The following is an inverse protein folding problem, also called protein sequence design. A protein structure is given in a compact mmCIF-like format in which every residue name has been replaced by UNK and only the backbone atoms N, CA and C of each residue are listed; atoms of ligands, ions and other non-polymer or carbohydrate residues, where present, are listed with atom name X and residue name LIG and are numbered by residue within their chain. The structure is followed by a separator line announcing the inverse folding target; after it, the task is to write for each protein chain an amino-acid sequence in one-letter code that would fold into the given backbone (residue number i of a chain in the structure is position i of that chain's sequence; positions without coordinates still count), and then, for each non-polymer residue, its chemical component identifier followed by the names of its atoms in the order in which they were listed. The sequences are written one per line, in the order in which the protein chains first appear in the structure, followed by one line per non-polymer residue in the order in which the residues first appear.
data_IF_735679707981
#
_entry.id   IF_735679707981
#
_cell.length_a   1.000
_cell.length_b   1.000
_cell.length_c   1.000
_cell.angle_alpha   90.00
_cell.angle_beta   90.00
_cell.angle_gamma   90.00
#
_symmetry.space_group_name_H-M   'P 1'
#
loop_
_entity.id
_entity.type
_entity.pdbx_description
1 polymer ?
#
# COMPACT_ATOMS: atom_id res chain seq x y z
N UNK A 1 -18.46 -26.50 -27.61
CA UNK A 1 -18.95 -26.37 -25.61
C UNK A 1 -17.70 -25.71 -25.30
N UNK A 2 -17.50 -24.21 -25.66
CA UNK A 2 -16.66 -23.55 -24.87
C UNK A 2 -16.46 -23.58 -23.85
N UNK A 3 -15.34 -24.37 -23.21
CA UNK A 3 -14.60 -23.73 -21.79
C UNK A 3 -14.48 -22.93 -21.44
N UNK A 4 -15.47 -21.46 -21.09
CA UNK A 4 -15.20 -20.04 -20.06
C UNK A 4 -14.29 -20.38 -19.04
N UNK A 5 -12.79 -20.18 -19.03
CA UNK A 5 -11.92 -20.35 -17.61
C UNK A 5 -12.34 -18.73 -17.36
N UNK A 6 -13.12 -18.44 -16.25
CA UNK A 6 -13.31 -16.94 -16.09
C UNK A 6 -11.81 -16.94 -14.85
N UNK A 7 -11.23 -15.97 -15.77
CA UNK A 7 -10.04 -15.90 -15.09
C UNK A 7 -10.31 -14.76 -14.21
N UNK A 8 -10.45 -14.69 -12.98
CA UNK A 8 -10.53 -13.75 -11.86
C UNK A 8 -9.57 -12.34 -11.92
N UNK A 9 -9.17 -12.38 -12.77
CA UNK A 9 -8.11 -11.12 -12.81
C UNK A 9 -7.94 -9.62 -13.01
N UNK A 10 -9.72 -9.34 -13.18
CA UNK A 10 -10.34 -8.01 -12.95
C UNK A 10 -10.55 -7.48 -11.65
N UNK A 11 -10.46 -8.18 -10.43
CA UNK A 11 -10.97 -8.00 -9.39
C UNK A 11 -9.61 -8.05 -8.09
N UNK A 12 -8.49 -7.74 -8.75
CA UNK A 12 -7.40 -8.03 -8.02
C UNK A 12 -7.31 -6.55 -7.21
N UNK A 13 -7.30 -7.00 -6.03
CA UNK A 13 -7.06 -5.91 -4.18
C UNK A 13 -6.26 -5.00 -4.80
N UNK A 14 -6.95 -3.48 -4.53
CA UNK A 14 -6.18 -2.26 -4.95
C UNK A 14 -5.85 -1.62 -3.41
N UNK A 15 -4.83 -1.07 -3.13
CA UNK A 15 -4.48 -0.79 -2.00
C UNK A 15 -5.17 0.35 -1.43
N UNK A 16 -5.86 0.83 -0.67
CA UNK A 16 -6.58 2.45 0.01
C UNK A 16 -5.19 3.09 0.56
N UNK A 17 -5.74 4.01 -0.51
CA UNK A 17 -4.20 5.44 0.25
C UNK A 17 -4.36 5.66 1.62
N UNK A 18 -5.60 5.67 1.95
CA UNK A 18 -6.26 6.20 3.29
C UNK A 18 -6.03 5.71 4.01
N UNK A 19 -5.95 3.93 4.67
CA UNK A 19 -5.60 2.80 5.16
C UNK A 19 -4.27 2.91 5.12
N UNK A 20 -3.25 3.58 3.92
CA UNK A 20 -1.68 3.71 4.24
C UNK A 20 -1.56 5.10 4.69
N UNK A 21 -1.90 5.89 4.53
CA UNK A 21 -1.48 7.15 5.33
C UNK A 21 -1.94 7.23 6.79
N UNK A 22 -3.19 6.55 7.02
CA UNK A 22 -3.54 6.43 8.60
C UNK A 22 -2.82 5.86 9.27
N UNK A 23 -2.00 4.32 8.41
CA UNK A 23 -0.83 3.88 9.28
C UNK A 23 0.14 4.38 8.95
N UNK A 24 0.60 5.47 8.31
CA UNK A 24 1.67 5.90 8.28
C UNK A 24 1.83 7.40 9.03
N UNK A 25 0.57 7.22 9.57
CA UNK A 25 0.43 8.82 10.41
C UNK A 25 0.30 8.55 11.97
N UNK A 26 -0.14 6.95 11.97
CA UNK A 26 0.19 6.49 13.42
C UNK A 26 1.77 5.83 13.84
N UNK A 27 2.64 6.04 13.00
CA UNK A 27 4.34 6.09 13.01
C UNK A 27 5.00 7.28 12.83
N UNK A 28 4.27 8.41 12.87
CA UNK A 28 4.80 10.00 12.91
C UNK A 28 5.40 10.20 11.47
N UNK A 29 5.09 9.44 10.52
CA UNK A 29 5.78 9.19 9.07
C UNK A 29 4.85 10.00 8.12
N UNK A 30 5.23 11.06 7.15
CA UNK A 30 4.46 11.40 6.12
C UNK A 30 4.13 10.58 4.77
N UNK A 31 3.10 9.95 4.06
CA UNK A 31 3.10 9.30 3.02
C UNK A 31 4.16 9.50 1.94
N UNK A 32 4.77 9.13 1.35
CA UNK A 32 5.89 9.72 -0.15
C UNK A 32 5.27 9.13 -1.32
N UNK A 33 5.33 7.94 -1.28
CA UNK A 33 4.73 6.99 -2.42
C UNK A 33 4.49 5.27 -2.21
N UNK A 34 3.92 4.82 -3.19
CA UNK A 34 3.33 3.59 -3.19
C UNK A 34 3.72 2.35 -4.83
N UNK A 35 4.35 1.25 -4.18
CA UNK A 35 4.56 0.61 -5.58
C UNK A 35 4.29 -1.03 -5.12
N UNK A 36 3.87 -2.02 -6.25
CA UNK A 36 3.86 -3.23 -6.09
C UNK A 36 5.64 -3.85 -6.35
N UNK A 37 5.77 -4.80 -6.03
CA UNK A 37 6.93 -5.57 -5.58
C UNK A 37 7.16 -5.85 -7.07
N UNK A 38 8.44 -5.84 -7.10
CA UNK A 38 9.33 -6.65 -8.57
C UNK A 38 9.85 -7.96 -8.20
N UNK A 39 10.27 -8.45 -9.27
CA UNK A 39 10.43 -9.95 -9.35
C UNK A 39 11.25 -10.24 -8.28
N UNK A 40 12.85 -9.61 -7.96
CA UNK A 40 13.32 -9.67 -7.07
C UNK A 40 12.76 -9.60 -5.34
N UNK A 41 12.38 -8.59 -5.24
CA UNK A 41 11.76 -8.03 -3.96
C UNK A 41 11.02 -9.34 -3.50
N UNK A 42 9.89 -10.06 -3.95
CA UNK A 42 9.16 -11.01 -3.81
C UNK A 42 9.80 -12.10 -3.83
N UNK A 43 10.87 -12.58 -4.66
CA UNK A 43 11.42 -13.68 -4.12
C UNK A 43 12.15 -13.71 -2.40
N UNK A 44 11.95 -12.45 -1.57
CA UNK A 44 12.45 -12.18 -0.70
C UNK A 44 11.62 -13.22 0.78
N UNK A 45 10.28 -13.10 0.34
CA UNK A 45 9.17 -13.96 1.09
C UNK A 45 8.91 -12.96 2.19
N UNK A 46 8.76 -11.85 2.00
CA UNK A 46 8.68 -11.03 3.30
C UNK A 46 8.00 -11.55 4.77
N UNK A 47 6.88 -12.22 4.07
CA UNK A 47 5.80 -12.59 4.74
C UNK A 47 5.63 -14.22 5.23
N UNK A 48 6.71 -14.83 4.87
CA UNK A 48 7.16 -16.27 5.21
C UNK A 48 5.79 -16.99 4.64
N UNK A 49 5.53 -17.07 3.25
CA UNK A 49 4.41 -17.97 2.51
C UNK A 49 4.96 -19.75 2.84
N UNK A 50 4.32 -20.42 3.59
CA UNK A 50 4.58 -21.55 3.27
C UNK A 50 4.40 -22.07 1.76
N UNK A 51 5.16 -22.95 0.87
CA UNK A 51 5.27 -23.06 -0.67
C UNK A 51 3.90 -24.50 -0.12
N UNK A 52 2.71 -24.60 -0.97
CA UNK A 52 1.74 -25.44 -0.70
C UNK A 52 0.44 -24.70 -1.41
N UNK A 53 -0.70 -25.70 -2.19
CA UNK A 53 -1.70 -25.20 -1.96
C UNK A 53 -2.74 -25.52 -0.53
N UNK A 54 -3.01 -24.25 -0.30
CA UNK A 54 -4.43 -24.25 0.82
C UNK A 54 -5.18 -24.03 0.44
N UNK A 55 -6.47 -24.42 0.72
CA UNK A 55 -8.22 -24.22 0.37
C UNK A 55 -7.62 -22.74 0.84
N UNK A 56 -7.39 -22.21 1.45
CA UNK A 56 -7.31 -20.72 2.11
C UNK A 56 -6.49 -20.01 0.98
N UNK A 57 -5.48 -20.66 0.71
CA UNK A 57 -4.78 -19.62 -0.87
C UNK A 57 -6.07 -19.55 -2.29
N UNK A 58 -6.40 -20.46 -2.23
CA UNK A 58 -7.56 -20.52 -3.35
C UNK A 58 -8.92 -20.11 -3.30
N UNK A 59 -8.94 -19.44 -2.65
CA UNK A 59 -9.93 -18.41 -1.94
C UNK A 59 -9.26 -17.12 -1.04
N UNK A 60 -7.94 -16.40 -2.06
CA UNK A 60 -7.89 -15.59 -1.35
C UNK A 60 -7.15 -14.69 -2.73
N UNK A 61 -6.82 -13.76 -2.93
CA UNK A 61 -5.90 -12.63 -4.27
C UNK A 61 -5.23 -11.96 -3.04
N UNK A 62 -3.92 -12.19 -3.33
CA UNK A 62 -2.97 -11.39 -2.56
C UNK A 62 -2.59 -10.34 -3.62
N UNK A 63 -1.78 -8.86 -2.97
CA UNK A 63 -1.06 -8.34 -3.50
C UNK A 63 0.15 -7.85 -2.78
N UNK A 64 1.44 -7.38 -3.15
CA UNK A 64 2.21 -6.77 -2.00
C UNK A 64 2.93 -6.08 -2.65
N UNK A 65 2.99 -4.57 -1.88
CA UNK A 65 3.46 -3.33 -1.93
C UNK A 65 4.90 -3.15 -1.16
N UNK A 66 5.51 -2.02 -1.85
CA UNK A 66 6.56 -1.52 -0.86
C UNK A 66 5.90 0.35 -0.96
N UNK A 67 5.66 0.30 0.71
CA UNK A 67 4.93 1.80 1.43
C UNK A 67 6.26 2.44 1.85
N UNK A 68 6.50 3.70 0.91
CA UNK A 68 7.74 5.02 1.54
C UNK A 68 6.72 5.56 2.30
N UNK A 69 7.23 5.89 3.76
CA UNK A 69 7.66 7.02 4.71
C UNK A 69 8.35 7.75 4.68
N UNK A 70 8.13 9.22 4.75
CA UNK A 70 9.35 9.72 5.45
C UNK A 70 9.22 10.74 6.91
N UNK A 71 10.28 10.25 7.92
CA UNK A 71 10.18 10.84 9.06
C UNK A 71 10.51 12.40 8.35
N UNK A 72 9.70 13.12 9.01
CA UNK A 72 10.81 15.17 9.26
C UNK A 72 11.06 15.17 10.35
N UNK A 73 11.06 14.49 11.62
CA UNK A 73 11.28 14.54 12.78
C UNK A 73 13.41 14.01 12.56
N UNK A 74 12.95 13.09 11.58
CA UNK A 74 14.64 12.58 11.56
C UNK A 74 15.06 12.49 10.34
N UNK A 75 14.51 13.10 8.95
CA UNK A 75 14.85 13.40 8.08
C UNK A 75 15.44 12.32 7.06
N UNK A 76 14.50 11.15 7.35
CA UNK A 76 14.87 9.57 7.08
C UNK A 76 13.71 8.98 6.47
N UNK A 77 13.74 8.40 5.13
CA UNK A 77 13.24 7.57 4.81
C UNK A 77 12.60 6.36 5.66
N UNK A 78 12.05 5.88 6.00
CA UNK A 78 11.28 4.45 6.37
C UNK A 78 10.21 3.78 5.49
N UNK A 79 10.88 2.24 4.90
CA UNK A 79 10.29 1.93 4.10
C UNK A 79 9.46 0.12 4.79
N UNK A 80 8.54 0.02 4.25
CA UNK A 80 7.00 -1.42 5.03
C UNK A 80 7.22 -1.96 3.41
N UNK A 81 7.10 -3.19 4.12
CA UNK A 81 6.49 -4.26 3.35
C UNK A 81 4.86 -4.38 3.88
N UNK A 82 3.99 -4.40 2.70
CA UNK A 82 2.53 -4.15 2.57
C UNK A 82 1.77 -5.36 2.09
N UNK A 83 1.07 -6.31 2.39
CA UNK A 83 0.25 -7.51 2.55
C UNK A 83 -1.22 -6.79 2.19
N UNK A 84 -1.44 -7.45 1.22
CA UNK A 84 -3.54 -6.77 1.29
C UNK A 84 -3.73 -8.15 0.74
N UNK A 85 -4.60 -9.14 1.51
CA UNK A 85 -5.15 -10.09 1.27
C UNK A 85 -6.98 -9.68 1.30
N UNK A 86 -7.39 -10.24 -0.06
CA UNK A 86 -8.56 -10.03 0.05
C UNK A 86 -8.94 -11.60 0.24
N UNK A 87 -10.35 -11.84 0.48
CA UNK A 87 -10.93 -13.53 0.42
C UNK A 87 -11.86 -12.82 -0.82
N UNK A 88 -12.07 -14.10 -1.81
CA UNK A 88 -12.74 -14.41 -2.60
C UNK A 88 -13.76 -15.41 -1.91
N UNK A 89 -15.00 -14.36 -1.13
CA UNK A 89 -15.85 -15.18 -0.87
C UNK A 89 -16.77 -15.25 -2.18
N UNK A 90 -16.78 -14.32 -3.29
CA UNK A 90 -17.36 -14.36 -3.94
C UNK A 90 -18.20 -15.62 -4.71
N UNK A 91 -17.32 -16.60 -5.39
CA UNK A 91 -17.90 -17.62 -5.98
C UNK A 91 -18.86 -18.48 -4.75
N UNK A 92 -18.62 -18.66 -3.56
CA UNK A 92 -19.44 -18.66 -2.20
C UNK A 92 -19.95 -18.10 -1.78
N UNK A 93 -19.96 -17.02 -2.21
CA UNK A 93 -20.62 -15.31 -1.33
C UNK A 93 -21.61 -15.34 -2.33
N UNK A 94 -21.87 -15.81 -3.62
CA UNK A 94 -23.05 -15.72 -4.55
C UNK A 94 -24.18 -16.77 -4.15
N UNK A 95 -23.13 -18.41 -3.98
CA UNK A 95 -24.30 -19.37 -3.14
C UNK A 95 -24.50 -19.10 -1.98
N UNK A 96 -23.81 -19.18 -1.27
CA UNK A 96 -24.41 -18.58 0.19
C UNK A 96 -25.16 -17.24 0.41
N UNK A 97 -25.23 -16.52 -0.20
CA UNK A 97 -25.70 -15.59 -0.29
C UNK A 97 -27.44 -15.82 -0.83
N UNK A 98 -27.64 -16.40 -1.99
CA UNK A 98 -28.43 -16.89 -2.17
C UNK A 98 -29.53 -18.00 -1.60
N UNK A 99 -28.82 -18.83 -0.82
CA UNK A 99 -29.21 -20.27 0.03
C UNK A 99 -29.43 -19.76 1.12
N UNK A 100 -28.66 -18.71 1.94
CA UNK A 100 -28.92 -17.80 3.41
C UNK A 100 -29.90 -16.42 3.50
N UNK A 101 -30.05 -15.94 2.42
CA UNK A 101 -30.60 -14.80 2.34
C UNK A 101 -29.40 -13.56 3.26
N UNK A 102 -28.56 -13.88 3.71
CA UNK A 102 -27.13 -13.01 4.57
C UNK A 102 -25.98 -12.57 3.59
N UNK A 103 -25.55 -11.18 3.62
CA UNK A 103 -25.11 -10.27 2.84
C UNK A 103 -23.49 -11.13 3.58
N UNK A 104 -22.14 -11.90 2.76
CA UNK A 104 -21.43 -11.54 3.34
C UNK A 104 -20.30 -10.40 2.64
N UNK A 105 -19.96 -9.57 3.68
CA UNK A 105 -18.89 -8.79 3.54
C UNK A 105 -17.40 -9.16 3.36
N UNK A 106 -16.76 -8.31 2.43
CA UNK A 106 -15.28 -9.12 1.77
C UNK A 106 -14.74 -8.90 3.02
N UNK A 107 -13.81 -9.32 3.90
CA UNK A 107 -12.75 -9.60 4.59
C UNK A 107 -11.83 -8.99 3.88
N UNK A 108 -11.30 -7.62 4.37
CA UNK A 108 -9.49 -7.58 3.85
C UNK A 108 -9.12 -7.09 4.47
N UNK A 109 -7.50 -7.96 5.02
CA UNK A 109 -6.74 -7.87 6.25
C UNK A 109 -5.08 -7.06 5.22
N UNK A 110 -4.82 -6.28 5.58
CA UNK A 110 -3.66 -5.21 5.66
C UNK A 110 -2.88 -5.13 6.78
N UNK A 111 -1.29 -6.38 6.18
CA UNK A 111 -0.45 -6.60 7.24
C UNK A 111 0.71 -5.35 6.67
N UNK A 112 1.61 -4.51 7.53
CA UNK A 112 2.96 -4.12 7.14
C UNK A 112 3.81 -4.59 8.06
N UNK A 113 4.79 -4.48 7.28
CA UNK A 113 6.23 -4.71 8.27
C UNK A 113 7.53 -3.92 7.92
N UNK A 114 7.92 -3.76 8.62
CA UNK A 114 8.81 -2.63 8.62
C UNK A 114 10.03 -3.13 7.46
N UNK A 115 10.87 -2.31 6.83
CA UNK A 115 12.36 -3.24 6.42
C UNK A 115 13.34 -3.02 6.73
N UNK A 116 14.20 -3.52 7.42
CA UNK A 116 15.30 -3.80 8.26
C UNK A 116 17.01 -3.81 7.69
N UNK A 117 16.50 -4.26 6.38
CA UNK A 117 17.50 -4.97 5.63
C UNK A 117 18.65 -3.82 4.75
N UNK A 118 19.56 -3.23 5.79
CA UNK A 118 20.36 -2.20 5.25
C UNK A 118 20.43 -1.94 3.48
N UNK A 119 20.91 -3.45 3.04
CA UNK A 119 21.40 -2.71 1.30
C UNK A 119 20.26 -2.80 0.59
N UNK A 120 18.76 -3.07 1.30
CA UNK A 120 17.62 -3.02 0.47
C UNK A 120 17.46 -1.57 1.07
N UNK A 121 17.42 -0.79 2.10
CA UNK A 121 17.27 0.31 2.27
C UNK A 121 17.64 1.78 1.62
N UNK A 122 19.56 0.86 1.37
CA UNK A 122 20.39 1.77 0.72
C UNK A 122 19.71 1.54 -1.06
N UNK A 123 18.93 0.74 -1.73
CA UNK A 123 18.76 0.23 -2.84
C UNK A 123 17.83 1.55 -3.31
N UNK A 124 16.11 1.50 -2.09
CA UNK A 124 15.26 1.77 -2.22
C UNK A 124 15.57 3.43 -1.41
N UNK A 125 16.38 3.99 -1.32
CA UNK A 125 16.88 5.65 -0.36
C UNK A 125 17.14 5.90 -1.91
N UNK A 126 17.88 5.69 -3.08
CA UNK A 126 18.29 5.57 -4.24
C UNK A 126 17.13 6.02 -5.50
N UNK A 127 16.20 5.24 -5.31
CA UNK A 127 15.08 5.16 -6.21
C UNK A 127 14.40 6.06 -5.73
N UNK A 128 14.04 5.90 -4.67
CA UNK A 128 12.77 7.19 -4.13
C UNK A 128 13.86 8.32 -4.04
N UNK A 129 14.89 8.73 -4.24
CA UNK A 129 15.50 9.79 -3.36
C UNK A 129 15.39 11.10 -4.87
N UNK A 130 13.93 11.29 -4.77
CA UNK A 130 12.97 12.81 -4.80
C UNK A 130 13.46 14.05 -4.07
N UNK A 131 14.11 14.87 -4.90
CA UNK A 131 14.77 16.04 -3.65
C UNK A 131 13.48 16.60 -3.23
N UNK A 132 12.97 16.15 -2.07
CA UNK A 132 11.90 16.35 -1.38
C UNK A 132 12.40 17.89 -0.77
N UNK A 133 12.14 18.58 -1.61
CA UNK A 133 11.94 20.40 -1.27
C UNK A 133 10.62 20.75 -0.23
N UNK A 134 11.29 20.64 0.63
CA UNK A 134 10.38 20.93 1.65
C UNK A 134 9.81 22.44 1.23
N UNK A 135 8.57 23.23 0.79
CA UNK A 135 8.08 24.16 0.38
C UNK A 135 7.94 25.14 1.57
N UNK A 136 9.20 26.11 1.53
CA UNK A 136 9.15 26.78 3.01
C UNK A 136 8.06 27.55 2.94
N UNK A 137 7.15 27.75 3.88
CA UNK A 137 6.03 28.62 4.62
C UNK A 137 4.97 28.85 3.54
N UNK A 138 4.80 28.78 2.55
CA UNK A 138 3.73 29.16 1.96
C UNK A 138 3.24 28.27 0.85
N UNK A 139 1.95 27.83 0.53
CA UNK A 139 1.73 27.26 -0.86
C UNK A 139 1.64 27.76 -1.75
N UNK A 140 2.41 27.36 -2.80
CA UNK A 140 2.49 27.89 -4.48
C UNK A 140 1.06 27.92 -5.08
N UNK A 141 -0.20 27.28 -4.76
CA UNK A 141 -1.37 27.42 -5.36
C UNK A 141 -2.37 28.24 -4.14
N UNK A 142 -2.18 27.75 -2.89
CA UNK A 142 -3.35 28.94 -1.56
C UNK A 142 -2.94 29.83 -1.21
N UNK A 143 -1.24 30.01 -0.87
CA UNK A 143 -0.62 30.99 -0.48
C UNK A 143 -0.85 30.98 0.85
N UNK A 144 -1.11 29.70 1.50
CA UNK A 144 -1.89 29.73 3.04
C UNK A 144 -0.43 29.08 3.64
N UNK A 145 -0.16 29.40 5.13
CA UNK A 145 0.74 29.12 5.88
C UNK A 145 0.68 27.62 5.85
N UNK A 146 1.73 26.81 5.42
CA UNK A 146 1.86 25.46 5.04
C UNK A 146 3.12 25.17 6.68
N UNK A 147 2.87 24.24 7.59
CA UNK A 147 3.90 23.51 8.37
C UNK A 147 4.57 23.07 8.11
N UNK A 148 5.79 22.93 8.36
CA UNK A 148 6.49 22.38 7.71
C UNK A 148 6.72 20.60 7.89
N UNK A 149 5.68 20.17 8.07
CA UNK A 149 5.49 18.54 8.92
C UNK A 149 4.46 17.98 7.53
N UNK A 150 3.70 19.14 7.30
CA UNK A 150 2.94 18.91 6.29
C UNK A 150 3.15 18.90 4.71
N UNK A 151 3.22 17.54 4.15
CA UNK A 151 3.41 17.41 2.29
C UNK A 151 2.52 17.68 1.60
N UNK A 152 1.20 17.96 2.41
CA UNK A 152 -0.28 18.31 1.45
C UNK A 152 -0.77 19.87 1.86
N UNK A 153 -1.10 20.87 1.16
CA UNK A 153 -1.50 22.31 1.37
C UNK A 153 -2.56 21.60 2.10
N UNK A 154 -3.66 22.01 3.68
CA UNK A 154 -4.62 21.69 4.07
C UNK A 154 -5.61 22.71 3.74
N UNK A 155 -5.41 23.63 2.67
CA UNK A 155 -6.87 24.41 2.15
C UNK A 155 -6.79 24.34 1.03
N UNK A 156 -5.88 23.41 0.35
CA UNK A 156 -6.28 23.03 -1.05
C UNK A 156 -5.52 22.25 -1.73
N UNK A 157 -5.42 21.07 -1.06
CA UNK A 157 -4.72 19.38 -1.02
C UNK A 157 -3.91 19.36 -2.20
N UNK A 158 -2.79 20.33 -2.13
CA UNK A 158 -1.77 20.28 -3.03
C UNK A 158 -0.87 19.71 -2.56
N UNK A 159 -0.27 18.60 -2.95
CA UNK A 159 0.90 18.15 -2.94
C UNK A 159 2.42 18.59 -2.72
N UNK A 160 2.80 18.45 -1.78
CA UNK A 160 3.65 19.64 -1.83
C UNK A 160 5.57 18.73 -1.91
N UNK A 161 5.15 17.53 -2.57
CA UNK A 161 6.02 16.58 -3.07
C UNK A 161 6.47 16.73 -4.58
N UNK A 162 7.29 17.27 -4.68
CA UNK A 162 7.94 17.90 -6.48
C UNK A 162 8.31 16.80 -6.57
N UNK A 163 7.81 15.77 -7.23
CA UNK A 163 8.17 14.63 -7.68
C UNK A 163 9.43 15.52 -9.44
N UNK A 164 10.34 15.34 -9.06
CA UNK A 164 11.41 15.92 -10.06
C UNK A 164 11.57 14.98 -11.31
#
# INVERSE_FOLDING_TARGET
MTKYLFIPFLFAPKLSSDDVIEFLKNQELVFVDERGLNKEESKLNPFEYKKGISFRKMYSVRKEFIVVGYSVSKKEYTFYWAELTQWYVFYMKYIFEIWSSQAIGSSENLIFKKIEDSDLIDKLTNEFKSPIKLIKDNCPACNCSIDEKTLECPNCGLNLIIKG
#
